data_IF_193905970062
#
_entry.id   IF_193905970062
#
_cell.length_a   1.000
_cell.length_b   1.000
_cell.length_c   1.000
_cell.angle_alpha   90.00
_cell.angle_beta   90.00
_cell.angle_gamma   90.00
#
_symmetry.space_group_name_H-M   'P 1'
#
loop_
_entity.id
_entity.type
_entity.pdbx_description
1 polymer ?
#
# COMPACT_ATOMS: atom_id res chain seq x y z
N UNK A 1 -1.58 -14.08 -10.68
CA UNK A 1 -2.22 -13.89 -9.34
C UNK A 1 -1.56 -14.98 -8.37
N UNK A 2 -1.95 -15.87 -8.37
CA UNK A 2 -1.17 -17.47 -7.76
C UNK A 2 0.14 -16.94 -7.48
N UNK A 3 0.80 -16.76 -8.69
CA UNK A 3 2.44 -16.55 -8.21
C UNK A 3 2.60 -15.14 -7.74
N UNK A 4 2.37 -14.47 -7.93
CA UNK A 4 2.63 -13.14 -7.06
C UNK A 4 2.15 -13.51 -5.71
N UNK A 5 1.10 -14.06 -5.15
CA UNK A 5 1.33 -14.51 -3.71
C UNK A 5 1.66 -15.20 -3.39
N UNK A 6 2.15 -16.33 -4.19
CA UNK A 6 3.34 -17.31 -3.95
C UNK A 6 4.39 -16.78 -3.85
N UNK A 7 5.47 -15.70 -4.29
CA UNK A 7 6.41 -15.08 -4.59
C UNK A 7 6.59 -13.80 -3.77
N UNK A 8 5.58 -13.36 -2.84
CA UNK A 8 5.54 -12.20 -1.99
C UNK A 8 5.55 -12.93 -0.34
N UNK A 9 5.04 -14.08 -0.58
CA UNK A 9 4.59 -14.75 0.92
C UNK A 9 5.46 -14.19 2.12
N UNK A 10 6.96 -14.29 1.89
CA UNK A 10 8.30 -14.04 2.73
C UNK A 10 7.79 -12.58 2.81
N UNK A 11 7.75 -11.92 2.58
CA UNK A 11 8.10 -9.99 2.25
C UNK A 11 6.42 -9.60 3.00
N UNK A 12 5.18 -10.37 2.23
CA UNK A 12 4.30 -10.39 3.45
C UNK A 12 4.15 -10.61 4.82
N UNK A 13 4.74 -12.16 5.37
CA UNK A 13 4.61 -12.00 6.62
C UNK A 13 6.00 -10.67 7.18
N UNK A 14 6.79 -10.56 6.49
CA UNK A 14 8.02 -9.72 7.40
C UNK A 14 7.33 -8.36 7.29
N UNK A 15 6.39 -7.61 6.50
CA UNK A 15 5.49 -6.11 6.69
C UNK A 15 4.59 -6.22 8.10
N UNK A 16 3.99 -7.61 8.43
CA UNK A 16 3.02 -7.56 9.19
C UNK A 16 3.70 -7.57 10.35
N UNK A 17 4.74 -8.28 10.38
CA UNK A 17 5.69 -8.40 11.71
C UNK A 17 6.05 -6.81 12.19
N UNK A 18 6.55 -5.96 11.39
CA UNK A 18 6.69 -4.88 11.31
C UNK A 18 5.76 -4.03 11.54
N UNK A 19 4.84 -4.30 10.72
CA UNK A 19 3.39 -3.06 11.14
C UNK A 19 2.69 -3.60 12.58
N UNK A 20 2.12 -4.80 13.14
CA UNK A 20 1.91 -5.09 13.68
C UNK A 20 0.24 -4.75 14.09
N UNK A 21 -0.38 -4.52 13.22
CA UNK A 21 -1.27 -3.93 12.76
C UNK A 21 -2.85 -4.22 13.90
N UNK A 22 -2.46 -5.74 14.25
CA UNK A 22 -3.38 -6.28 14.89
C UNK A 22 -3.06 -6.91 15.98
N UNK A 23 -2.14 -6.30 16.43
CA UNK A 23 -1.81 -5.83 17.99
C UNK A 23 -1.97 -4.47 18.91
N UNK A 24 -2.38 -4.47 19.98
CA UNK A 24 -3.14 -3.41 20.37
C UNK A 24 -1.65 -2.16 20.52
N UNK A 25 -1.91 -1.25 20.32
CA UNK A 25 -1.17 -0.24 19.92
C UNK A 25 -1.63 1.49 20.43
N UNK A 26 -0.50 2.64 20.31
CA UNK A 26 -0.80 3.88 20.95
C UNK A 26 -1.24 4.65 19.83
N UNK A 27 -1.85 5.65 19.96
CA UNK A 27 -2.26 6.33 19.13
C UNK A 27 -1.10 6.98 18.23
N UNK A 28 0.14 7.57 19.07
CA UNK A 28 1.24 8.04 18.26
C UNK A 28 1.73 7.22 17.80
N UNK A 29 1.96 5.54 18.13
CA UNK A 29 2.69 4.81 17.37
C UNK A 29 1.39 4.42 15.47
N UNK A 30 -0.19 4.62 15.97
CA UNK A 30 -0.55 4.44 14.26
C UNK A 30 -0.31 5.70 13.82
N UNK A 31 -0.21 6.72 14.25
CA UNK A 31 -0.04 7.86 13.41
C UNK A 31 1.38 8.29 13.05
N UNK A 32 2.12 7.62 13.42
CA UNK A 32 3.79 7.04 12.52
C UNK A 32 3.70 6.04 11.67
N UNK A 33 2.72 4.90 12.08
CA UNK A 33 2.15 4.14 10.60
C UNK A 33 1.62 4.91 9.53
N UNK A 34 1.07 5.89 10.01
CA UNK A 34 -0.17 6.65 9.30
C UNK A 34 1.02 7.48 8.47
N UNK A 35 1.79 7.93 9.26
CA UNK A 35 2.88 9.14 8.50
C UNK A 35 3.67 8.45 7.15
N UNK A 36 3.88 7.17 7.50
CA UNK A 36 5.19 6.31 6.59
C UNK A 36 3.93 5.70 5.30
N UNK A 37 2.88 5.26 5.43
CA UNK A 37 2.13 5.67 4.34
C UNK A 37 1.57 6.56 3.72
N UNK A 38 1.40 7.71 4.46
CA UNK A 38 1.23 8.55 3.74
C UNK A 38 2.88 9.38 2.59
N UNK A 39 3.84 9.36 3.18
CA UNK A 39 4.74 9.33 2.51
C UNK A 39 5.90 8.79 1.38
N UNK A 40 4.91 7.27 1.44
CA UNK A 40 5.50 6.23 0.72
C UNK A 40 4.40 6.64 -0.65
N UNK A 41 2.99 6.83 -0.53
CA UNK A 41 2.24 6.60 -1.13
C UNK A 41 2.26 8.19 -2.22
N UNK A 42 2.38 9.16 -1.21
CA UNK A 42 2.53 10.54 -1.96
C UNK A 42 3.32 10.80 -3.13
N UNK A 43 4.44 9.60 -2.65
CA UNK A 43 5.37 9.55 -3.99
C UNK A 43 5.54 8.58 -4.74
N UNK A 44 4.92 7.46 -4.56
CA UNK A 44 4.90 5.89 -5.30
C UNK A 44 3.74 6.69 -6.10
N UNK A 45 2.36 7.00 -5.64
CA UNK A 45 1.31 7.38 -7.12
C UNK A 45 1.49 8.05 -8.07
N UNK A 46 2.71 9.21 -8.26
CA UNK A 46 3.15 9.90 -9.61
C UNK A 46 4.20 8.64 -10.18
N UNK A 47 4.78 8.31 -9.22
CA UNK A 47 5.65 7.94 -10.50
C UNK A 47 4.48 6.10 -10.89
N UNK A 48 3.98 5.53 -10.29
CA UNK A 48 2.97 4.98 -11.13
C UNK A 48 2.23 5.31 -12.18
N UNK A 49 1.80 6.74 -12.25
CA UNK A 49 1.14 7.11 -13.27
C UNK A 49 1.89 7.45 -14.54
N UNK A 50 2.81 7.96 -14.20
CA UNK A 50 4.00 7.45 -15.68
C UNK A 50 4.10 6.61 -16.21
N UNK A 51 4.60 5.59 -15.28
CA UNK A 51 4.88 4.13 -16.27
C UNK A 51 3.78 3.58 -16.51
N UNK A 52 2.14 3.97 -16.03
CA UNK A 52 1.57 2.93 -17.08
C UNK A 52 1.14 3.71 -18.31
N UNK A 53 0.68 3.00 -19.08
CA UNK A 53 0.24 3.10 -20.11
C UNK A 53 -1.58 3.95 -20.42
N UNK A 54 -1.17 5.04 -20.82
CA UNK A 54 -2.66 6.32 -21.07
C UNK A 54 -4.03 5.56 -20.75
N UNK A 55 -4.02 4.25 -21.33
CA UNK A 55 -5.04 3.28 -21.54
C UNK A 55 -5.77 3.01 -20.17
N UNK A 56 -4.73 3.03 -19.04
CA UNK A 56 -4.98 2.75 -17.98
C UNK A 56 -4.87 3.89 -16.43
N UNK A 57 -4.58 5.26 -17.04
CA UNK A 57 -4.78 6.62 -16.04
C UNK A 57 -5.63 6.57 -15.58
N UNK A 58 -7.05 6.55 -16.15
CA UNK A 58 -8.41 6.57 -15.30
C UNK A 58 -8.65 5.80 -14.36
N UNK A 59 -8.53 4.53 -15.07
CA UNK A 59 -8.35 3.53 -14.13
C UNK A 59 -7.73 3.27 -12.89
N UNK A 60 -6.10 3.81 -13.23
CA UNK A 60 -5.08 3.81 -11.83
C UNK A 60 -5.30 4.79 -10.79
N UNK A 61 -6.04 5.77 -11.72
CA UNK A 61 -6.70 7.03 -10.58
C UNK A 61 -7.47 6.57 -9.70
N UNK A 62 -8.42 6.49 -9.98
CA UNK A 62 -9.66 6.30 -8.96
C UNK A 62 -9.32 5.25 -7.65
N UNK A 63 -7.81 4.59 -7.31
CA UNK A 63 -7.32 3.78 -6.43
C UNK A 63 -6.24 4.14 -5.62
N UNK A 64 -6.18 5.96 -5.91
CA UNK A 64 -5.50 6.15 -5.10
C UNK A 64 -5.63 6.63 -3.81
N UNK A 65 -4.73 6.34 -2.49
CA UNK A 65 -4.93 5.87 -1.36
C UNK A 65 -4.13 7.07 -0.21
N UNK A 66 -3.34 7.56 -1.25
CA UNK A 66 -2.57 8.97 -0.40
C UNK A 66 -3.51 9.91 0.32
N UNK A 67 -4.67 10.57 -0.22
CA UNK A 67 -5.93 10.93 -0.21
C UNK A 67 -6.41 11.01 1.07
N UNK A 68 -6.51 9.40 1.72
CA UNK A 68 -7.17 8.98 2.86
C UNK A 68 -5.91 8.74 3.74
N UNK A 69 -4.77 8.50 3.66
CA UNK A 69 -3.84 8.49 4.40
C UNK A 69 -3.51 9.93 5.07
N UNK A 70 -3.77 10.96 4.12
CA UNK A 70 -3.41 12.46 4.55
C UNK A 70 -4.70 13.00 5.18
N UNK A 71 -6.25 12.72 5.41
CA UNK A 71 -6.91 12.89 5.78
C UNK A 71 -6.98 11.97 7.10
N UNK A 72 -6.50 10.78 7.60
CA UNK A 72 -6.32 10.48 8.58
C UNK A 72 -5.18 11.10 9.13
N UNK A 73 -4.27 11.92 8.63
CA UNK A 73 -2.92 12.31 9.44
C UNK A 73 -3.41 13.72 9.87
N UNK A 74 -4.75 14.32 9.35
CA UNK A 74 -5.27 15.83 9.57
C UNK A 74 -5.77 15.18 11.28
N UNK A 75 -6.81 14.18 11.27
CA UNK A 75 -7.20 13.98 12.13
C UNK A 75 -6.48 13.53 13.53
N UNK A 76 -5.56 12.73 13.41
CA UNK A 76 -4.22 12.32 14.14
C UNK A 76 -3.34 13.25 15.00
N UNK A 77 -3.85 14.45 13.92
CA UNK A 77 -3.26 16.07 14.18
C UNK A 77 -1.29 15.15 14.43
N UNK A 78 -0.78 14.11 13.72
CA UNK A 78 0.42 13.55 13.56
C UNK A 78 1.39 15.05 13.56
N UNK A 79 2.85 14.58 14.24
CA UNK A 79 3.85 15.59 14.03
C UNK A 79 4.25 15.24 12.64
N UNK A 80 5.21 16.50 12.38
CA UNK A 80 6.09 16.29 11.21
C UNK A 80 7.39 15.21 11.47
N UNK A 81 7.31 14.32 10.41
CA UNK A 81 8.34 13.18 10.68
C UNK A 81 9.65 13.10 9.16
N UNK A 82 10.38 14.11 9.23
CA UNK A 82 11.40 14.11 8.74
C UNK A 82 12.02 12.88 8.00
N UNK A 83 12.42 12.48 8.60
CA UNK A 83 13.08 10.75 8.93
C UNK A 83 12.11 9.57 8.28
N UNK A 84 11.11 9.78 8.22
CA UNK A 84 10.06 8.92 7.76
C UNK A 84 10.12 9.44 6.00
N UNK A 85 9.67 10.74 5.78
CA UNK A 85 9.38 11.30 4.47
C UNK A 85 10.89 11.20 3.91
N UNK A 86 11.95 11.11 4.23
CA UNK A 86 13.61 10.81 3.91
C UNK A 86 13.53 9.11 3.46
N UNK A 87 13.42 8.40 4.42
CA UNK A 87 13.04 6.58 4.52
C UNK A 87 12.35 6.81 3.44
N UNK A 88 11.12 7.10 3.30
CA UNK A 88 10.34 6.74 2.08
C UNK A 88 10.34 6.71 0.64
N UNK A 89 11.56 8.14 0.34
CA UNK A 89 12.02 8.82 -0.45
C UNK A 89 12.96 7.64 -0.78
N UNK A 90 13.66 7.58 -0.32
CA UNK A 90 14.77 6.39 -0.33
C UNK A 90 14.46 5.14 -1.37
N UNK A 91 13.06 4.73 -0.24
CA UNK A 91 12.45 3.16 -0.40
C UNK A 91 11.62 3.02 -2.29
N UNK A 92 10.80 3.85 -2.17
CA UNK A 92 10.23 4.57 -3.30
C UNK A 92 11.09 4.63 -5.00
N UNK A 93 12.32 4.97 -4.53
CA UNK A 93 13.20 5.17 -5.43
C UNK A 93 13.44 3.53 -5.83
N UNK A 94 13.83 2.57 -4.83
CA UNK A 94 14.86 1.12 -4.87
C UNK A 94 13.52 0.21 -5.99
N UNK A 95 12.44 0.47 -6.21
CA UNK A 95 11.54 -0.08 -6.07
C UNK A 95 11.74 0.02 -8.26
N UNK A 96 11.75 -1.44 -8.52
CA UNK A 96 12.26 -1.19 -9.80
C UNK A 96 10.86 -1.58 -10.70
N UNK A 97 10.13 -0.33 -11.46
CA UNK A 97 9.30 0.21 -11.95
C UNK A 97 8.88 0.89 -12.96
N UNK A 98 10.05 0.25 -14.27
CA UNK A 98 10.29 0.57 -15.46
C UNK A 98 8.95 0.32 -16.60
N UNK A 99 8.10 -0.55 -16.73
CA UNK A 99 7.16 -0.64 -17.36
C UNK A 99 5.91 -1.31 -16.82
N UNK A 100 4.64 -1.37 -17.70
CA UNK A 100 3.48 -1.81 -17.23
C UNK A 100 3.71 -3.09 -16.32
N UNK A 101 4.29 -4.45 -16.56
CA UNK A 101 4.11 -5.36 -15.34
C UNK A 101 4.55 -4.98 -14.09
N UNK A 102 6.22 -4.34 -14.16
CA UNK A 102 6.44 -3.62 -13.02
C UNK A 102 5.49 -2.96 -12.38
N UNK A 103 5.22 -2.04 -13.08
CA UNK A 103 3.54 -1.58 -12.30
C UNK A 103 2.57 -1.98 -11.76
N UNK A 104 2.12 -2.67 -12.20
CA UNK A 104 0.59 -3.87 -11.68
C UNK A 104 1.59 -4.30 -11.06
N UNK A 105 2.76 -5.27 -11.29
CA UNK A 105 3.31 -5.90 -9.75
C UNK A 105 3.20 -5.15 -8.37
N UNK A 106 3.89 -3.73 -8.45
CA UNK A 106 3.35 -3.25 -7.54
C UNK A 106 2.34 -2.38 -7.05
N UNK A 107 1.54 -2.51 -7.84
CA UNK A 107 0.04 -1.81 -7.74
C UNK A 107 -0.30 -3.10 -6.84
N UNK A 108 -0.33 -4.30 -7.16
CA UNK A 108 -1.04 -5.65 -6.62
C UNK A 108 -0.80 -5.41 -4.94
N UNK A 109 0.32 -4.90 -4.27
CA UNK A 109 0.69 -5.01 -2.96
C UNK A 109 0.13 -3.81 -2.34
N UNK A 110 0.10 -2.87 -2.75
CA UNK A 110 -0.89 -1.61 -2.41
C UNK A 110 -2.65 -1.57 -2.34
N UNK A 111 -3.01 -2.59 -3.45
CA UNK A 111 -4.49 -3.21 -3.70
C UNK A 111 -4.89 -4.18 -2.85
N UNK A 112 -3.44 -5.41 -2.03
CA UNK A 112 -3.74 -6.19 -1.36
C UNK A 112 -4.12 -5.61 0.05
N UNK A 113 -3.29 -4.79 0.19
CA UNK A 113 -3.28 -4.64 1.42
C UNK A 113 -4.61 -3.83 1.85
N UNK A 114 -5.53 -3.35 1.10
CA UNK A 114 -6.93 -2.46 1.06
C UNK A 114 -7.47 -3.89 1.89
N UNK A 115 -7.51 -5.19 1.28
CA UNK A 115 -8.45 -5.94 1.60
C UNK A 115 -7.79 -6.42 3.04
N UNK A 116 -6.63 -6.56 3.24
CA UNK A 116 -6.47 -6.27 5.02
C UNK A 116 -7.08 -5.24 5.63
N UNK A 117 -6.99 -4.33 5.34
CA UNK A 117 -7.76 -3.08 5.94
C UNK A 117 -9.17 -3.20 6.49
N UNK A 118 -10.16 -4.25 5.83
CA UNK A 118 -10.95 -5.02 6.86
C UNK A 118 -11.14 -5.78 7.51
N UNK A 119 -9.90 -5.95 7.90
CA UNK A 119 -9.86 -6.98 9.30
C UNK A 119 -9.12 -5.88 10.35
N UNK A 120 -8.02 -4.70 9.75
CA UNK A 120 -7.08 -3.55 10.72
C UNK A 120 -8.74 -2.47 11.62
N UNK A 121 -9.51 -2.41 10.28
CA UNK A 121 -10.35 -1.05 10.49
C UNK A 121 -11.40 -1.92 11.86
N UNK A 122 -11.97 -2.81 11.97
CA UNK A 122 -12.38 -3.18 13.25
C UNK A 122 -11.56 -2.86 14.98
N UNK A 123 -10.45 -3.40 14.59
CA UNK A 123 -9.22 -3.06 15.72
C UNK A 123 -8.88 -2.21 15.96
N UNK A 124 -9.18 -0.79 15.09
CA UNK A 124 -8.36 0.52 15.44
C UNK A 124 -9.72 0.81 16.03
N UNK A 125 -10.55 0.71 15.57
CA UNK A 125 -12.27 1.27 16.21
C UNK A 125 -12.24 0.30 17.57
N UNK A 126 -12.02 -0.58 18.02
CA UNK A 126 -11.81 -1.10 19.02
C UNK A 126 -11.09 -0.68 20.11
N UNK A 127 -9.40 -0.55 19.67
CA UNK A 127 -8.03 -0.49 20.62
C UNK A 127 -8.33 1.42 20.85
N UNK A 128 -8.70 1.69 19.69
CA UNK A 128 -7.98 3.45 19.79
C UNK A 128 -9.64 4.52 19.19
N UNK A 129 -10.52 3.43 19.89
CA UNK A 129 -12.23 4.28 19.03
C UNK A 129 -11.70 5.24 17.51
N UNK A 130 -11.35 4.91 16.50
CA UNK A 130 -10.69 5.50 15.28
C UNK A 130 -11.80 5.11 14.68
N UNK A 131 -12.66 5.81 13.64
CA UNK A 131 -13.72 5.42 12.59
C UNK A 131 -12.85 5.72 11.31
N UNK A 132 -13.94 5.74 10.19
CA UNK A 132 -13.72 5.66 8.78
C UNK A 132 -13.52 7.43 8.62
N UNK A 133 -14.26 7.94 9.52
CA UNK A 133 -14.57 9.41 9.57
C UNK A 133 -13.33 10.36 10.81
N UNK A 134 -12.65 9.30 11.25
CA UNK A 134 -12.03 9.66 12.49
C UNK A 134 -10.51 8.99 12.78
N UNK A 135 -10.12 9.03 11.64
CA UNK A 135 -8.63 8.56 11.38
C UNK A 135 -8.55 7.56 10.89
N UNK A 136 -9.33 6.89 10.23
CA UNK A 136 -9.24 5.04 10.00
C UNK A 136 -9.56 4.85 8.63
N UNK A 137 -9.77 5.92 7.75
CA UNK A 137 -10.11 6.25 6.27
C UNK A 137 -9.36 5.07 5.48
N UNK A 138 -7.92 5.01 5.78
CA UNK A 138 -6.80 4.55 5.21
C UNK A 138 -7.21 2.93 5.04
N UNK A 139 -7.30 2.57 6.26
CA UNK A 139 -7.60 0.97 6.37
C UNK A 139 -9.31 0.45 5.94
N UNK A 140 -10.35 1.92 5.92
CA UNK A 140 -11.06 1.44 5.53
C UNK A 140 -11.31 1.30 4.19
N UNK A 141 -10.94 1.70 3.23
CA UNK A 141 -10.61 2.43 2.11
C UNK A 141 -11.72 2.60 1.42
N UNK A 142 -12.19 1.59 -0.13
CA UNK A 142 -13.78 2.20 -0.55
C UNK A 142 -14.67 1.19 -0.08
N UNK A 143 -14.51 0.74 1.62
CA UNK A 143 -15.78 0.12 2.37
C UNK A 143 -16.24 -1.11 1.62
N UNK A 144 -17.63 -0.91 1.02
CA UNK A 144 -18.31 -2.23 0.64
C UNK A 144 -17.47 -2.42 -1.11
N UNK A 145 -17.00 -1.29 -1.32
CA UNK A 145 -16.57 -1.32 -3.05
C UNK A 145 -15.42 -2.01 -2.95
N UNK A 146 -14.69 -2.34 -1.92
CA UNK A 146 -13.02 -2.63 -1.51
C UNK A 146 -12.98 -4.13 -1.97
N UNK A 147 -13.96 -4.90 -1.90
CA UNK A 147 -13.89 -6.04 -2.80
C UNK A 147 -14.00 -6.26 -3.95
N UNK A 148 -15.05 -5.08 -5.00
CA UNK A 148 -15.27 -5.34 -6.18
C UNK A 148 -13.74 -4.49 -6.76
N UNK A 149 -13.41 -3.67 -6.28
CA UNK A 149 -12.10 -3.08 -6.99
C UNK A 149 -11.05 -3.85 -6.58
N UNK A 150 -11.24 -5.18 -6.06
CA UNK A 150 -9.82 -5.45 -5.72
C UNK A 150 -9.69 -6.58 -7.15
N UNK A 151 -11.82 -7.26 -7.07
CA UNK A 151 -11.67 -8.23 -8.52
C UNK A 151 -11.26 -7.57 -9.87
N UNK A 152 -11.93 -6.42 -9.79
CA UNK A 152 -11.54 -5.03 -11.11
C UNK A 152 -10.13 -5.23 -11.54
N UNK A 153 -8.91 -5.25 -10.06
CA UNK A 153 -7.89 -5.27 -10.23
C UNK A 153 -7.25 -6.61 -10.83
N UNK A 154 -7.69 -7.68 -10.32
CA UNK A 154 -7.49 -9.40 -10.61
C UNK A 154 -7.82 -9.26 -12.14
N UNK A 155 -8.78 -8.56 -12.85
CA UNK A 155 -8.98 -8.83 -13.97
C UNK A 155 -8.28 -8.07 -15.22
N UNK A 156 -8.03 -7.06 -14.42
CA UNK A 156 -6.74 -5.88 -15.18
C UNK A 156 -5.70 -6.68 -15.59
N UNK A 157 -4.80 -6.87 -14.43
CA UNK A 157 -3.60 -7.66 -14.26
C UNK A 157 -3.58 -8.51 -15.17
N UNK A 158 -4.09 -9.69 -14.94
CA UNK A 158 -4.50 -10.78 -15.80
C UNK A 158 -4.93 -10.93 -17.18
N UNK A 159 -5.40 -9.36 -17.31
CA UNK A 159 -5.43 -9.08 -19.15
C UNK A 159 -4.32 -8.23 -19.48
N UNK A 160 -3.39 -7.43 -18.82
CA UNK A 160 -2.35 -6.59 -19.48
C UNK A 160 -1.05 -7.91 -19.39
N UNK A 161 -0.98 -9.01 -18.39
CA UNK A 161 0.07 -9.15 -18.23
C UNK A 161 -0.32 -10.95 -19.24
N UNK A 162 -1.02 -11.07 -19.55
CA UNK A 162 -1.75 -12.28 -20.45
C UNK A 162 -0.91 -13.64 -19.79
N UNK A 163 -0.61 -14.37 -20.62
CA UNK A 163 0.69 -15.53 -20.62
C UNK A 163 1.91 -15.15 -20.85
N UNK A 164 2.65 -14.35 -20.50
CA UNK A 164 3.42 -13.89 -20.85
C UNK A 164 4.38 -14.22 -19.54
N UNK A 165 5.12 -14.87 -19.39
CA UNK A 165 6.16 -15.75 -18.25
C UNK A 165 6.79 -14.26 -17.68
N UNK A 166 7.45 -13.58 -18.92
CA UNK A 166 8.90 -13.08 -18.53
C UNK A 166 8.08 -11.47 -17.75
N UNK A 167 6.71 -11.04 -18.30
CA UNK A 167 6.14 -9.93 -17.57
C UNK A 167 5.44 -10.77 -16.11
N UNK A 168 4.85 -11.69 -16.06
CA UNK A 168 4.66 -12.48 -14.70
C UNK A 168 5.95 -12.06 -13.68
N UNK A 169 7.22 -12.72 -14.57
CA UNK A 169 8.60 -12.74 -13.56
C UNK A 169 8.82 -11.08 -13.16
N UNK A 170 8.53 -9.86 -13.64
CA UNK A 170 8.94 -9.01 -13.80
C UNK A 170 7.86 -8.68 -12.86
N UNK A 171 6.52 -8.39 -12.44
CA UNK A 171 5.45 -8.09 -11.62
C UNK A 171 5.83 -8.47 -10.18
N UNK A 172 6.31 -10.16 -10.44
CA UNK A 172 6.98 -10.62 -9.26
C UNK A 172 7.63 -9.93 -8.56
N UNK A 173 8.88 -9.74 -9.16
CA UNK A 173 10.36 -8.63 -8.76
C UNK A 173 9.66 -7.55 -8.29
N UNK A 174 9.03 -6.87 -8.81
CA UNK A 174 8.73 -5.50 -8.58
C UNK A 174 7.57 -5.41 -7.26
N UNK A 175 6.87 -6.49 -7.31
CA UNK A 175 6.01 -6.49 -5.42
C UNK A 175 7.03 -6.84 -4.70
N UNK A 176 7.72 -7.91 -4.97
CA UNK A 176 8.93 -7.91 -3.80
C UNK A 176 9.51 -6.58 -3.31
N UNK A 177 10.33 -6.37 -4.21
CA UNK A 177 10.51 -4.76 -4.11
C UNK A 177 9.96 -3.52 -3.17
N UNK A 178 8.87 -3.74 -3.61
CA UNK A 178 7.48 -2.76 -2.92
C UNK A 178 7.21 -2.95 -1.31
N UNK A 179 7.32 -4.60 -1.73
CA UNK A 179 7.05 -4.95 0.08
C UNK A 179 8.38 -4.41 0.98
N UNK A 180 9.66 -4.87 0.12
CA UNK A 180 11.18 -4.79 1.02
C UNK A 180 10.64 -2.84 1.17
N UNK A 181 10.67 -1.93 0.21
CA UNK A 181 10.87 -0.88 0.17
C UNK A 181 9.31 -0.59 1.34
N UNK A 182 8.71 -1.05 1.45
CA UNK A 182 7.23 -0.62 2.47
C UNK A 182 8.35 -0.89 4.04
N UNK A 183 8.93 -2.08 4.25
CA UNK A 183 9.31 -2.72 5.09
C UNK A 183 10.27 -1.58 5.73
N UNK A 184 11.28 -1.08 4.46
CA UNK A 184 12.34 -0.01 4.73
C UNK A 184 12.26 1.14 5.57
N UNK A 185 10.66 1.84 4.76
CA UNK A 185 10.07 2.64 5.34
C UNK A 185 9.84 2.53 7.01
N UNK A 186 9.30 1.46 7.94
CA UNK A 186 8.78 1.42 8.57
C UNK A 186 10.17 1.02 9.92
N UNK A 187 10.79 0.25 9.46
CA UNK A 187 11.89 -0.21 10.19
C UNK A 187 12.71 0.22 11.30
N UNK A 188 12.48 1.93 11.17
CA UNK A 188 12.92 2.68 12.24
C UNK A 188 11.66 2.88 13.40
N UNK A 189 10.45 2.68 13.17
CA UNK A 189 9.10 2.79 13.88
C UNK A 189 9.68 2.16 15.36
N UNK A 190 9.21 2.97 16.31
CA UNK A 190 9.21 2.44 17.50
C UNK A 190 8.02 1.78 17.89
N UNK A 191 8.53 0.71 18.93
CA UNK A 191 7.96 -0.25 19.02
C UNK A 191 6.45 0.36 19.89
#
# INVERSE_FOLDING_TARGET
MNELRDKTRTEHTRIESVLRLTQPMSVARYAGVMTGFHEFLRRWEPRLASTLPSRLHDWSARRKRSGFAADDLRHLHAPHAPQLAEAAERAVRSIPMGDTAAALGSMYVIEGSALGGQVIAPMLKAHLGLTPAGGASYFHGHGPATGAMWRDFREVITRELGHDEAAARTACHSARHTFSALCDVFEGLPA
#
